data_IF_252679263090
#
_entry.id   IF_252679263090
#
_cell.length_a   1.000
_cell.length_b   1.000
_cell.length_c   1.000
_cell.angle_alpha   90.00
_cell.angle_beta   90.00
_cell.angle_gamma   90.00
#
_symmetry.space_group_name_H-M   'P 1'
#
loop_
_entity.id
_entity.type
_entity.pdbx_description
1 polymer ?
#
# COMPACT_ATOMS: atom_id res chain seq x y z
N UNK A 1 35.23 7.10 -15.46
CA UNK A 1 35.10 5.69 -14.51
C UNK A 1 33.68 5.91 -14.59
N UNK A 2 32.68 5.33 -14.52
CA UNK A 2 31.14 5.09 -14.79
C UNK A 2 31.24 5.13 -13.36
N UNK A 3 30.36 6.39 -12.75
CA UNK A 3 29.80 6.35 -11.41
C UNK A 3 28.73 4.64 -11.05
N UNK A 4 28.69 4.93 -9.95
CA UNK A 4 28.16 3.91 -9.01
C UNK A 4 26.80 4.22 -9.83
N UNK A 5 25.67 2.67 -10.73
CA UNK A 5 24.21 2.42 -11.47
C UNK A 5 23.79 2.87 -10.31
N UNK A 6 22.80 3.93 -9.99
CA UNK A 6 21.87 3.91 -8.96
C UNK A 6 20.94 2.76 -9.02
N UNK A 7 20.73 2.28 -8.15
CA UNK A 7 20.27 1.23 -7.98
C UNK A 7 18.65 1.61 -7.73
N UNK A 8 18.22 0.82 -9.27
CA UNK A 8 17.25 1.24 -9.95
C UNK A 8 15.86 0.70 -9.20
N UNK A 9 15.50 1.60 -8.06
CA UNK A 9 13.97 0.99 -6.95
C UNK A 9 12.77 1.28 -8.42
N UNK A 10 11.91 0.71 -8.68
CA UNK A 10 10.91 0.31 -9.47
C UNK A 10 10.10 1.61 -9.26
N UNK A 11 9.25 2.09 -10.19
CA UNK A 11 8.57 3.40 -10.28
C UNK A 11 7.32 2.35 -9.41
N UNK A 12 7.05 1.12 -9.48
CA UNK A 12 6.06 -0.12 -8.64
C UNK A 12 6.44 -1.24 -8.28
N UNK A 13 6.64 -1.12 -7.09
CA UNK A 13 6.74 -2.15 -6.27
C UNK A 13 5.97 -3.50 -5.95
N UNK A 14 5.11 -3.50 -6.77
CA UNK A 14 3.40 -4.18 -6.94
C UNK A 14 2.85 -3.21 -7.95
N UNK A 15 1.81 -4.38 -8.53
CA UNK A 15 0.98 -3.80 -9.41
C UNK A 15 0.03 -4.75 -9.63
N UNK A 16 -1.51 -4.23 -9.62
CA UNK A 16 -2.45 -5.19 -10.03
C UNK A 16 -2.88 -4.96 -11.11
N UNK A 17 -3.31 -6.45 -11.75
CA UNK A 17 -3.46 -6.35 -12.90
C UNK A 17 -5.24 -5.72 -13.49
N UNK A 18 -5.92 -6.13 -12.18
CA UNK A 18 -7.68 -5.91 -12.16
C UNK A 18 -7.56 -4.24 -12.78
N UNK A 19 -6.26 -3.59 -12.25
CA UNK A 19 -6.49 -2.36 -12.65
C UNK A 19 -5.83 -2.16 -14.44
N UNK A 20 -5.00 -2.93 -14.79
CA UNK A 20 -4.38 -2.61 -15.97
C UNK A 20 -4.94 -3.10 -17.16
N UNK A 21 -6.63 -3.80 -17.04
CA UNK A 21 -6.86 -5.02 -17.91
C UNK A 21 -6.54 -6.00 -18.10
N UNK A 22 -6.96 -6.52 -19.19
CA UNK A 22 -6.20 -7.75 -19.60
C UNK A 22 -4.81 -7.78 -20.27
N UNK A 23 -3.67 -7.90 -19.22
CA UNK A 23 -2.19 -8.17 -20.22
C UNK A 23 -1.72 -8.55 -21.12
N UNK A 24 -2.59 -9.77 -21.05
CA UNK A 24 -2.36 -10.68 -22.31
C UNK A 24 -1.07 -11.49 -21.91
N UNK A 25 -1.46 -12.64 -22.20
CA UNK A 25 -0.25 -13.46 -21.70
C UNK A 25 1.45 -13.39 -22.22
N UNK A 26 1.80 -12.48 -23.18
CA UNK A 26 2.43 -11.99 -23.89
C UNK A 26 3.67 -11.35 -23.02
N UNK A 27 2.78 -10.41 -21.82
CA UNK A 27 3.16 -9.67 -21.04
C UNK A 27 3.80 -10.00 -19.77
N UNK A 28 3.05 -11.55 -19.42
CA UNK A 28 3.28 -12.00 -18.13
C UNK A 28 4.10 -13.60 -17.79
N UNK A 29 4.63 -13.27 -16.73
CA UNK A 29 5.38 -14.59 -16.47
C UNK A 29 4.93 -15.50 -15.08
N UNK A 30 4.64 -16.58 -15.67
CA UNK A 30 3.71 -17.57 -14.65
C UNK A 30 5.46 -18.14 -14.15
N UNK A 31 5.04 -19.05 -13.00
CA UNK A 31 5.94 -19.70 -12.25
C UNK A 31 6.77 -18.94 -11.48
N UNK A 32 8.16 -19.26 -10.91
CA UNK A 32 9.39 -18.88 -9.84
C UNK A 32 9.62 -17.40 -10.60
N UNK A 33 10.40 -16.58 -9.65
CA UNK A 33 10.55 -15.38 -10.08
C UNK A 33 11.56 -15.74 -10.56
N UNK A 34 12.54 -16.57 -10.18
CA UNK A 34 13.89 -16.79 -10.95
C UNK A 34 13.80 -17.59 -12.13
N UNK A 35 13.16 -18.55 -12.48
CA UNK A 35 12.77 -18.73 -14.00
C UNK A 35 12.40 -17.49 -14.56
N UNK A 36 11.53 -16.92 -14.27
CA UNK A 36 11.07 -15.49 -15.24
C UNK A 36 11.78 -14.81 -15.58
N UNK A 37 12.77 -14.72 -14.38
CA UNK A 37 14.26 -13.98 -14.44
C UNK A 37 15.18 -14.29 -15.27
N UNK A 38 15.46 -15.99 -15.87
CA UNK A 38 16.52 -15.88 -16.51
C UNK A 38 15.83 -16.29 -17.79
N UNK A 39 14.01 -16.27 -17.97
CA UNK A 39 14.10 -16.66 -19.69
C UNK A 39 13.68 -15.13 -19.55
N UNK A 40 13.65 -13.75 -19.07
CA UNK A 40 13.98 -12.34 -19.43
C UNK A 40 15.10 -11.99 -19.85
N UNK A 41 15.99 -12.57 -18.85
CA UNK A 41 17.80 -11.83 -19.43
C UNK A 41 18.14 -12.78 -20.68
N UNK A 42 17.41 -13.77 -20.88
CA UNK A 42 17.68 -14.76 -22.19
C UNK A 42 17.56 -13.89 -23.53
N UNK A 43 16.32 -12.84 -23.31
CA UNK A 43 15.67 -12.43 -24.44
C UNK A 43 15.61 -10.53 -24.62
N UNK A 44 15.74 -10.09 -23.33
CA UNK A 44 16.08 -8.77 -22.86
C UNK A 44 17.57 -8.20 -22.87
N UNK A 45 17.73 -7.25 -23.56
CA UNK A 45 19.02 -6.45 -22.64
C UNK A 45 19.16 -6.10 -22.04
N UNK A 46 20.00 -6.52 -20.98
CA UNK A 46 20.09 -6.38 -19.72
C UNK A 46 19.94 -4.53 -19.08
N UNK A 47 20.53 -3.57 -20.19
CA UNK A 47 19.81 -2.01 -20.16
C UNK A 47 18.22 -1.66 -20.11
N UNK A 48 17.72 -2.45 -20.42
CA UNK A 48 16.11 -1.94 -20.23
C UNK A 48 15.44 -2.70 -19.29
N UNK A 49 15.91 -3.93 -18.70
CA UNK A 49 15.57 -4.42 -17.76
C UNK A 49 15.28 -3.63 -16.35
N UNK A 50 14.94 -3.09 -15.97
CA UNK A 50 15.21 -1.95 -14.61
C UNK A 50 14.75 -2.86 -13.48
N UNK A 51 13.43 -3.89 -13.21
CA UNK A 51 13.09 -4.46 -12.34
C UNK A 51 12.28 -5.41 -12.75
N UNK A 52 12.30 -6.55 -12.02
CA UNK A 52 11.20 -7.66 -12.14
C UNK A 52 10.04 -7.61 -11.17
N UNK A 53 8.66 -7.02 -11.21
CA UNK A 53 8.34 -6.63 -9.94
C UNK A 53 7.03 -7.60 -9.92
N UNK A 54 6.31 -8.12 -8.62
CA UNK A 54 5.15 -9.06 -8.46
C UNK A 54 4.14 -8.34 -9.22
N UNK A 55 2.91 -9.21 -9.68
CA UNK A 55 1.73 -8.79 -10.44
C UNK A 55 0.65 -9.90 -10.05
N UNK A 56 -0.87 -9.22 -9.92
CA UNK A 56 -1.95 -9.40 -9.13
C UNK A 56 -2.59 -9.79 -10.16
N UNK A 57 -3.00 -11.17 -10.86
CA UNK A 57 -3.92 -11.25 -11.79
C UNK A 57 -5.42 -11.25 -10.97
N UNK A 58 -6.83 -11.72 -11.68
CA UNK A 58 -7.72 -12.00 -10.54
C UNK A 58 -7.60 -13.04 -10.10
N UNK A 59 -6.47 -14.44 -10.81
CA UNK A 59 -6.93 -16.39 -10.68
C UNK A 59 -5.24 -16.18 -9.99
N UNK A 60 -4.35 -15.34 -10.19
CA UNK A 60 -3.26 -15.69 -9.59
C UNK A 60 -2.06 -14.75 -9.59
N UNK A 61 -0.99 -14.91 -8.66
CA UNK A 61 0.15 -14.35 -8.89
C UNK A 61 1.35 -14.14 -10.01
N UNK A 62 1.68 -13.43 -10.75
CA UNK A 62 1.90 -13.71 -11.86
C UNK A 62 3.71 -12.62 -11.95
N UNK A 63 4.45 -12.64 -12.39
CA UNK A 63 5.44 -11.27 -12.79
C UNK A 63 5.49 -10.79 -13.77
N UNK A 64 6.26 -9.44 -14.15
CA UNK A 64 6.30 -8.70 -15.22
C UNK A 64 7.51 -7.69 -14.95
N UNK A 65 7.94 -7.53 -15.88
CA UNK A 65 9.43 -6.48 -16.21
C UNK A 65 9.16 -5.11 -16.41
N UNK A 66 9.12 -4.32 -15.46
CA UNK A 66 9.46 -3.19 -15.33
C UNK A 66 10.87 -1.94 -16.03
N UNK A 67 10.71 -1.57 -17.20
CA UNK A 67 11.74 -0.70 -18.19
C UNK A 67 11.53 0.66 -17.65
N UNK A 68 10.49 0.96 -17.00
CA UNK A 68 10.55 1.91 -16.47
C UNK A 68 9.22 2.46 -16.45
N UNK A 69 9.23 4.12 -16.17
CA UNK A 69 7.85 4.80 -15.64
C UNK A 69 7.60 6.24 -15.01
N UNK A 70 6.41 6.97 -15.00
CA UNK A 70 6.30 7.63 -14.44
C UNK A 70 5.39 7.98 -13.46
N UNK A 71 5.67 7.88 -12.06
CA UNK A 71 5.05 7.79 -10.90
C UNK A 71 3.75 9.05 -11.10
N UNK A 72 4.72 9.99 -11.78
CA UNK A 72 3.67 11.17 -11.98
C UNK A 72 2.39 11.31 -12.62
N UNK A 73 2.36 10.87 -13.34
CA UNK A 73 1.71 10.33 -14.61
C UNK A 73 0.63 9.26 -14.90
N UNK A 74 1.18 8.30 -13.53
CA UNK A 74 0.34 7.10 -13.07
C UNK A 74 0.84 6.23 -14.20
N UNK A 75 1.95 6.52 -14.88
CA UNK A 75 2.49 5.36 -16.29
C UNK A 75 3.82 4.37 -15.89
N UNK A 76 3.54 3.07 -16.39
CA UNK A 76 4.95 1.86 -16.49
C UNK A 76 4.71 1.24 -17.46
N UNK A 77 6.47 1.19 -17.89
CA UNK A 77 6.67 0.64 -19.67
C UNK A 77 6.72 -0.42 -18.55
N UNK A 78 6.16 -1.70 -19.27
CA UNK A 78 6.34 -3.23 -19.33
C UNK A 78 6.75 -3.60 -20.22
N UNK A 79 7.78 -4.44 -20.34
CA UNK A 79 8.53 -5.23 -21.40
C UNK A 79 7.42 -6.91 -21.18
N UNK A 80 7.11 -7.61 -22.24
CA UNK A 80 6.69 -9.20 -22.14
C UNK A 80 7.68 -9.62 -22.13
N UNK A 81 7.03 -11.34 -22.40
CA UNK A 81 7.56 -12.58 -22.36
C UNK A 81 8.10 -12.71 -23.75
N UNK A 82 7.53 -11.64 -24.91
CA UNK A 82 7.78 -12.17 -26.19
C UNK A 82 8.87 -10.74 -26.07
N UNK A 83 10.44 -10.88 -27.50
CA UNK A 83 11.30 -10.55 -27.72
C UNK A 83 10.63 -8.99 -28.43
N UNK A 84 11.11 -7.81 -27.73
CA UNK A 84 10.63 -6.61 -28.53
C UNK A 84 9.09 -5.94 -28.05
N UNK A 85 8.18 -7.08 -27.23
CA UNK A 85 6.87 -6.35 -26.55
C UNK A 85 7.05 -5.28 -25.43
N UNK A 86 7.56 -4.28 -25.79
CA UNK A 86 6.96 -3.15 -24.56
C UNK A 86 5.68 -2.69 -24.78
N UNK A 87 5.39 -2.35 -23.58
CA UNK A 87 3.50 -1.94 -23.72
C UNK A 87 4.13 -0.76 -22.58
N UNK A 88 3.63 0.79 -22.81
CA UNK A 88 3.65 1.49 -21.62
C UNK A 88 1.95 1.56 -22.01
N UNK A 89 1.81 1.36 -20.53
CA UNK A 89 0.61 1.02 -19.42
C UNK A 89 0.17 2.75 -18.44
N UNK A 90 -0.75 3.18 -18.67
CA UNK A 90 -1.28 4.25 -17.86
C UNK A 90 -2.67 3.59 -17.04
N UNK A 91 -2.00 3.35 -15.41
CA UNK A 91 -2.35 2.89 -14.70
C UNK A 91 -3.77 3.31 -14.14
N UNK A 92 -4.69 2.36 -13.79
CA UNK A 92 -6.08 3.71 -14.10
C UNK A 92 -5.91 4.32 -12.41
N UNK A 93 -6.26 5.67 -12.32
CA UNK A 93 -6.09 5.89 -11.31
C UNK A 93 -6.61 5.37 -10.44
N UNK A 94 -6.13 4.94 -9.27
CA UNK A 94 -6.68 5.02 -7.89
C UNK A 94 -6.79 6.66 -7.58
N UNK A 95 -7.80 7.65 -8.30
CA UNK A 95 -7.67 8.69 -7.34
C UNK A 95 -7.48 8.90 -6.04
N UNK A 96 -8.36 7.68 -5.10
CA UNK A 96 -8.50 7.50 -4.05
C UNK A 96 -6.95 7.70 -3.07
N UNK A 97 -6.27 7.19 -3.32
CA UNK A 97 -4.80 6.75 -3.13
C UNK A 97 -3.65 8.09 -2.85
N UNK A 98 -3.88 8.99 -3.80
CA UNK A 98 -3.07 10.40 -3.98
C UNK A 98 -2.95 11.14 -2.61
N UNK A 99 -1.91 10.96 -1.80
CA UNK A 99 -1.80 11.60 -0.37
C UNK A 99 -1.33 12.86 -1.01
N UNK A 100 -2.12 14.03 -1.62
CA UNK A 100 -2.13 15.05 -2.27
C UNK A 100 -1.34 15.74 -0.83
N UNK A 101 -1.86 15.56 0.25
CA UNK A 101 -1.31 16.38 1.51
C UNK A 101 -0.10 15.62 1.92
N UNK A 102 1.10 16.07 2.60
CA UNK A 102 2.40 15.79 3.03
C UNK A 102 2.37 15.24 4.17
N UNK A 103 2.43 14.11 5.02
CA UNK A 103 2.20 13.39 5.69
C UNK A 103 2.18 14.26 7.23
N UNK A 104 3.51 15.42 7.12
CA UNK A 104 3.81 15.76 8.37
C UNK A 104 2.49 17.42 8.08
N UNK A 105 1.90 17.55 7.28
CA UNK A 105 0.66 18.79 7.28
C UNK A 105 -0.11 18.00 7.83
N UNK A 106 -0.67 16.31 7.74
CA UNK A 106 -1.58 15.78 8.51
C UNK A 106 -1.45 15.49 9.81
N UNK A 107 -0.32 14.99 10.29
CA UNK A 107 0.27 15.18 11.84
C UNK A 107 -0.09 16.36 12.26
N UNK A 108 0.76 17.40 12.00
CA UNK A 108 0.39 18.52 12.16
C UNK A 108 -1.50 19.04 12.54
N UNK A 109 -2.42 18.78 11.63
CA UNK A 109 -3.69 18.79 11.59
C UNK A 109 -4.49 18.21 12.61
N UNK A 110 -3.94 16.57 13.43
CA UNK A 110 -4.51 15.73 13.70
C UNK A 110 -3.97 15.93 14.99
N UNK A 111 -2.22 16.70 15.57
CA UNK A 111 -1.92 17.57 16.88
C UNK A 111 -3.16 18.77 17.25
N UNK A 112 -3.19 19.55 16.12
CA UNK A 112 -4.22 20.75 16.46
C UNK A 112 -5.12 20.09 16.85
N UNK A 113 -5.83 19.46 16.51
CA UNK A 113 -7.54 18.49 16.87
C UNK A 113 -7.53 17.98 17.97
N UNK A 114 -6.27 17.35 18.67
CA UNK A 114 -6.26 16.96 19.59
C UNK A 114 -5.71 18.26 20.87
N UNK A 115 -5.49 19.28 20.46
CA UNK A 115 -5.26 20.03 21.27
C UNK A 115 -6.40 21.08 21.56
N UNK A 116 -7.34 21.07 20.15
CA UNK A 116 -8.44 21.90 20.44
C UNK A 116 -9.44 20.99 20.91
N UNK A 117 -9.70 19.80 21.05
CA UNK A 117 -10.60 19.37 21.57
C UNK A 117 -10.61 18.50 22.68
N UNK A 118 -11.27 17.81 23.55
CA UNK A 118 -11.07 17.25 25.24
C UNK A 118 -10.72 16.17 25.05
N UNK A 119 -10.39 15.29 25.95
CA UNK A 119 -10.58 13.63 25.73
C UNK A 119 -11.96 13.54 25.81
N UNK A 120 -12.41 12.28 25.35
CA UNK A 120 -13.80 11.85 25.63
C UNK A 120 -14.71 12.64 24.38
N UNK A 121 -14.32 13.49 23.42
CA UNK A 121 -15.28 13.53 22.35
C UNK A 121 -15.28 12.72 20.87
N UNK A 122 -16.12 13.26 20.54
CA UNK A 122 -15.58 12.36 19.49
C UNK A 122 -14.68 12.54 18.08
N UNK A 123 -14.74 13.84 18.30
CA UNK A 123 -13.46 14.25 17.12
C UNK A 123 -12.13 14.27 18.08
N UNK A 124 -11.74 14.41 19.44
CA UNK A 124 -10.44 13.70 19.98
C UNK A 124 -10.56 12.29 19.49
N UNK A 125 -10.97 11.60 19.57
CA UNK A 125 -11.58 9.89 19.59
C UNK A 125 -10.94 10.12 17.73
N UNK A 126 -11.71 10.31 17.02
CA UNK A 126 -11.32 9.96 15.63
C UNK A 126 -9.58 10.85 15.55
N UNK A 127 -9.53 11.48 16.20
CA UNK A 127 -8.12 12.46 15.59
C UNK A 127 -6.97 11.51 16.25
N UNK A 128 -7.21 10.91 17.37
CA UNK A 128 -6.32 9.61 18.19
C UNK A 128 -6.03 8.23 17.06
N UNK A 129 -7.67 8.19 16.67
CA UNK A 129 -7.55 6.95 15.75
C UNK A 129 -6.56 7.45 14.48
N UNK A 130 -6.51 7.96 13.97
CA UNK A 130 -6.40 8.42 12.75
C UNK A 130 -4.48 8.80 13.08
N UNK A 131 -4.09 9.16 14.55
CA UNK A 131 -3.15 9.35 15.23
C UNK A 131 -2.31 7.62 14.51
N UNK A 132 -2.94 7.06 15.62
CA UNK A 132 -2.60 5.34 15.73
C UNK A 132 -2.39 4.66 14.56
N UNK A 133 -3.02 4.76 13.73
CA UNK A 133 -3.27 4.17 12.04
C UNK A 133 -1.73 4.71 11.52
N UNK A 134 -1.16 5.79 11.41
CA UNK A 134 -0.31 6.26 10.69
C UNK A 134 1.28 6.21 11.55
N UNK A 135 1.20 5.64 12.76
CA UNK A 135 1.83 5.56 13.39
C UNK A 135 2.10 3.95 13.15
N UNK A 136 1.18 3.58 13.38
CA UNK A 136 1.77 1.72 12.92
C UNK A 136 1.97 2.05 11.18
N UNK A 137 1.39 2.76 10.34
CA UNK A 137 2.06 2.50 9.15
C UNK A 137 3.53 3.29 8.84
N UNK A 138 3.76 4.37 9.77
CA UNK A 138 5.27 4.73 9.54
C UNK A 138 5.72 3.94 9.91
N UNK A 139 5.89 3.44 11.51
CA UNK A 139 6.55 2.00 12.00
C UNK A 139 7.11 0.94 11.24
N UNK A 140 5.92 0.43 10.43
CA UNK A 140 6.21 -0.68 9.22
C UNK A 140 6.73 -0.41 8.08
N UNK A 141 6.07 1.05 7.12
CA UNK A 141 7.33 1.50 6.41
C UNK A 141 8.34 1.55 6.64
N UNK A 142 9.26 1.91 7.81
CA UNK A 142 10.37 1.97 8.33
C UNK A 142 11.18 0.76 8.66
N UNK A 143 10.22 -0.11 8.69
CA UNK A 143 11.25 -1.75 8.98
C UNK A 143 10.92 -2.23 7.39
N UNK A 144 10.58 -1.60 6.27
CA UNK A 144 9.88 -2.61 5.13
C UNK A 144 9.35 -3.43 4.71
N UNK A 145 8.35 -3.40 6.31
CA UNK A 145 7.27 -4.53 5.61
C UNK A 145 5.79 -4.18 4.49
N UNK A 146 5.79 -4.69 3.59
CA UNK A 146 5.12 -4.29 2.52
C UNK A 146 3.46 -3.96 3.05
N UNK A 147 2.72 -4.37 4.60
CA UNK A 147 1.57 -3.54 5.12
C UNK A 147 2.00 -3.55 6.46
N UNK A 148 0.33 -3.25 7.23
CA UNK A 148 0.25 -2.95 8.34
C UNK A 148 -0.62 -4.06 8.75
N UNK A 149 -0.24 -4.96 10.08
CA UNK A 149 -1.12 -6.24 10.21
C UNK A 149 -2.13 -5.20 10.93
N UNK A 150 -3.53 -6.34 10.24
CA UNK A 150 -5.01 -5.64 10.30
C UNK A 150 -5.03 -5.81 12.17
N UNK A 151 -5.07 -6.63 12.82
CA UNK A 151 -5.40 -6.63 14.51
C UNK A 151 -4.54 -4.86 14.82
N UNK A 152 -3.16 -4.84 14.32
CA UNK A 152 -2.87 -3.15 14.98
C UNK A 152 -3.63 -1.98 14.76
N UNK A 153 -4.84 -2.39 13.11
CA UNK A 153 -5.03 -1.18 12.24
C UNK A 153 -6.46 -1.03 13.24
N UNK A 154 -7.18 -2.40 14.02
CA UNK A 154 -8.35 -2.54 14.59
C UNK A 154 -8.25 -2.25 15.83
N UNK A 155 -6.80 -2.45 16.32
CA UNK A 155 -6.50 -1.72 17.72
C UNK A 155 -6.32 -0.10 17.79
N UNK A 156 -5.33 0.41 16.71
CA UNK A 156 -5.50 1.56 16.55
C UNK A 156 -7.04 2.30 16.41
N UNK A 157 -8.03 1.98 16.11
CA UNK A 157 -9.35 2.37 15.92
C UNK A 157 -10.08 2.61 16.56
N UNK A 158 -10.26 0.62 17.55
CA UNK A 158 -10.90 0.09 18.13
C UNK A 158 -11.11 1.12 19.94
N UNK A 159 -9.53 1.17 20.40
CA UNK A 159 -9.21 1.83 21.67
C UNK A 159 -9.86 3.06 21.91
N UNK A 160 -9.85 3.72 20.84
CA UNK A 160 -9.72 5.72 21.07
C UNK A 160 -11.64 5.45 20.85
N UNK A 161 -12.13 5.06 20.30
CA UNK A 161 -13.67 4.71 19.59
C UNK A 161 -14.56 4.00 21.37
N UNK A 162 -14.01 3.33 21.41
CA UNK A 162 -14.34 1.96 22.62
C UNK A 162 -15.60 2.84 22.87
N UNK A 163 -15.31 3.72 24.47
CA UNK A 163 -16.10 4.40 25.37
C UNK A 163 -17.05 4.79 24.59
N UNK A 164 -16.78 6.13 24.02
CA UNK A 164 -17.76 6.72 22.68
C UNK A 164 -19.23 5.48 22.05
N UNK A 165 -18.69 4.10 21.40
CA UNK A 165 -19.57 3.67 20.59
C UNK A 165 -20.14 2.67 21.74
N UNK A 166 -19.60 2.04 23.06
CA UNK A 166 -20.04 2.19 23.81
C UNK A 166 -21.29 2.85 24.65
N UNK A 167 -21.34 4.02 24.83
CA UNK A 167 -21.93 5.25 25.32
C UNK A 167 -23.34 5.32 24.16
N UNK A 168 -22.94 5.14 23.31
CA UNK A 168 -23.61 5.29 22.01
C UNK A 168 -24.80 3.99 22.18
N UNK A 169 -24.07 3.31 21.84
CA UNK A 169 -25.30 1.69 21.84
C UNK A 169 -25.82 0.99 22.95
N UNK A 170 -25.07 1.08 23.97
CA UNK A 170 -25.74 0.78 25.46
C UNK A 170 -25.91 2.14 26.42
N UNK A 171 -25.82 3.34 26.03
CA UNK A 171 -26.03 4.21 26.64
C UNK A 171 -25.18 4.14 27.92
N UNK A 172 -25.55 4.91 29.31
CA UNK A 172 -24.44 4.70 30.23
C UNK A 172 -24.20 3.84 31.28
N UNK A 173 -24.99 2.75 30.77
CA UNK A 173 -24.49 1.13 31.53
C UNK A 173 -23.97 0.42 30.82
N UNK A 174 -22.67 0.93 30.83
CA UNK A 174 -21.55 0.18 30.80
C UNK A 174 -21.53 -0.83 32.05
N UNK A 175 -22.02 -2.57 31.87
CA UNK A 175 -21.73 -3.42 32.45
C UNK A 175 -20.40 -4.21 31.92
N UNK A 176 -19.68 -4.36 33.38
CA UNK A 176 -18.53 -5.36 32.97
C UNK A 176 -18.24 -6.43 31.81
N UNK A 177 -19.60 -6.61 31.78
CA UNK A 177 -20.13 -8.22 30.24
C UNK A 177 -19.73 -7.47 29.58
N UNK A 178 -19.40 -6.52 28.79
CA UNK A 178 -19.60 -5.59 27.30
C UNK A 178 -18.11 -5.61 27.60
N UNK A 179 -16.89 -5.35 28.39
CA UNK A 179 -15.64 -5.37 28.83
C UNK A 179 -14.93 -6.58 28.24
N UNK A 180 -15.65 -7.27 29.21
CA UNK A 180 -15.10 -9.23 28.75
C UNK A 180 -15.41 -9.52 26.93
N UNK A 181 -16.05 -9.10 26.31
CA UNK A 181 -16.59 -9.76 24.73
C UNK A 181 -15.70 -8.73 23.71
N UNK A 182 -15.00 -8.01 23.87
CA UNK A 182 -13.96 -7.12 23.44
C UNK A 182 -12.56 -7.55 23.74
N UNK A 183 -12.69 -8.61 24.42
CA UNK A 183 -11.17 -8.68 25.15
C UNK A 183 -10.57 -9.56 24.48
N UNK A 184 -11.58 -10.45 24.07
CA UNK A 184 -11.79 -11.94 23.40
C UNK A 184 -11.73 -11.99 21.95
N UNK A 185 -11.88 -11.09 21.48
CA UNK A 185 -11.74 -11.12 19.24
C UNK A 185 -10.15 -10.64 19.54
#
# INVERSE_FOLDING_TARGET
MPGPVSAFDPPYRELYVRDVGDLGDALVGHGLRREFEQQVRARLPELMMKAITRCWTRWSQVWVVQCGGDTRNNRVILAGGQPHTIVELTLPYLQRYQVRTPMTDTDRLLAALQADYPQGTPTRALADALTGVLTAWTHHRGQRHTGVPLAQIDRAIAEPLRPLLAAWLHGEQITDSDDQQWRLR
#
